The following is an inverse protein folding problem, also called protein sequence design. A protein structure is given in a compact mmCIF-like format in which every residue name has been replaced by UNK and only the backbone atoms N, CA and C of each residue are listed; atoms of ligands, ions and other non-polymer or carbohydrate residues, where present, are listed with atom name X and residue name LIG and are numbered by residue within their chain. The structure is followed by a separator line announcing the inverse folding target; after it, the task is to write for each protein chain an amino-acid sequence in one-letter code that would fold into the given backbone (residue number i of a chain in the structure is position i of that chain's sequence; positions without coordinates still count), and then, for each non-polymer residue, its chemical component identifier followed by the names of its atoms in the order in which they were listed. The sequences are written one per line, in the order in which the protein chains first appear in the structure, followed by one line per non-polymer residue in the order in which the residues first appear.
data_IF_627171757821
#
_entry.id   IF_627171757821
#
_cell.length_a   1.000
_cell.length_b   1.000
_cell.length_c   1.000
_cell.angle_alpha   90.00
_cell.angle_beta   90.00
_cell.angle_gamma   90.00
#
_symmetry.space_group_name_H-M   'P 1'
#
loop_
_entity.id
_entity.type
_entity.pdbx_description
1 polymer ?
#
# COMPACT_ATOMS: atom_id res chain seq x y z
N UNK A 1 -21.62 -83.71 7.74
CA UNK A 1 -21.78 -82.21 8.44
C UNK A 1 -21.01 -81.17 7.66
N UNK A 2 -21.18 -80.67 6.98
CA UNK A 2 -20.29 -79.79 6.49
C UNK A 2 -20.41 -78.51 7.13
N UNK A 3 -18.71 -78.13 7.03
CA UNK A 3 -18.47 -76.85 8.05
C UNK A 3 -18.35 -75.99 7.26
N UNK A 4 -19.17 -74.87 7.81
CA UNK A 4 -19.14 -73.65 7.25
C UNK A 4 -17.90 -72.60 7.75
N UNK A 5 -17.06 -71.97 6.78
CA UNK A 5 -16.78 -71.27 7.00
C UNK A 5 -16.71 -70.02 7.05
N UNK A 6 -16.98 -69.00 7.90
CA UNK A 6 -17.67 -67.57 7.72
C UNK A 6 -16.06 -66.68 7.76
N UNK A 7 -16.05 -66.02 6.98
CA UNK A 7 -14.84 -65.15 6.29
C UNK A 7 -15.70 -63.63 7.02
N UNK A 8 -15.18 -62.87 7.79
CA UNK A 8 -15.37 -61.80 8.54
C UNK A 8 -14.14 -60.96 7.43
N UNK A 9 -14.76 -60.23 6.64
CA UNK A 9 -14.49 -58.89 5.97
C UNK A 9 -14.60 -57.54 7.18
N UNK A 10 -13.30 -57.57 7.58
CA UNK A 10 -13.01 -56.32 8.10
C UNK A 10 -12.93 -55.23 7.41
N UNK A 11 -13.75 -54.01 7.02
CA UNK A 11 -14.04 -52.63 6.39
C UNK A 11 -12.61 -51.87 7.09
N UNK A 12 -11.75 -51.46 7.06
CA UNK A 12 -10.85 -50.54 7.77
C UNK A 12 -11.42 -49.14 6.86
N UNK A 13 -12.25 -48.04 7.55
CA UNK A 13 -12.58 -46.72 7.18
C UNK A 13 -11.24 -45.92 7.79
N UNK A 14 -10.72 -45.77 6.69
CA UNK A 14 -9.69 -44.47 6.34
C UNK A 14 -10.44 -43.22 6.41
N UNK A 15 -10.09 -42.35 7.61
CA UNK A 15 -10.99 -41.06 8.22
C UNK A 15 -9.73 -39.89 7.47
N UNK A 16 -10.06 -39.40 5.98
CA UNK A 16 -9.27 -38.85 5.70
C UNK A 16 -9.40 -37.24 6.28
N UNK A 17 -8.62 -37.06 7.63
CA UNK A 17 -8.80 -35.47 8.00
C UNK A 17 -8.56 -34.65 6.84
N UNK A 18 -9.39 -34.15 6.24
CA UNK A 18 -8.84 -32.72 5.26
C UNK A 18 -8.05 -31.42 5.98
N UNK A 19 -7.03 -31.37 6.37
CA UNK A 19 -6.02 -30.47 6.82
C UNK A 19 -6.33 -29.85 5.49
N UNK A 20 -7.63 -28.85 6.45
CA UNK A 20 -7.54 -27.28 5.77
C UNK A 20 -6.42 -26.37 5.67
N UNK A 21 -5.56 -26.58 4.96
CA UNK A 21 -4.32 -24.82 5.35
C UNK A 21 -5.04 -23.88 4.98
N UNK A 22 -4.95 -23.25 6.11
CA UNK A 22 -5.50 -21.97 6.03
C UNK A 22 -4.49 -21.29 5.07
N UNK A 23 -4.28 -20.81 4.31
CA UNK A 23 -3.11 -19.95 3.59
C UNK A 23 -3.12 -19.07 4.01
N UNK A 24 -1.87 -18.42 4.91
CA UNK A 24 -1.41 -17.53 5.18
C UNK A 24 -1.79 -15.93 4.79
N UNK A 25 -2.38 -14.93 5.33
CA UNK A 25 -2.75 -13.77 4.92
C UNK A 25 -1.46 -13.09 4.76
N UNK A 26 -1.62 -12.27 3.56
CA UNK A 26 0.54 -12.32 2.94
C UNK A 26 0.14 -11.33 1.67
N UNK A 27 1.31 -10.38 1.09
CA UNK A 27 0.88 -10.10 -0.22
C UNK A 27 0.87 -10.88 -1.37
N UNK A 28 0.56 -10.84 -1.99
CA UNK A 28 0.19 -12.46 -3.75
C UNK A 28 1.01 -11.77 -4.76
N UNK A 29 1.54 -12.01 -5.32
CA UNK A 29 2.33 -11.84 -6.98
C UNK A 29 1.19 -12.52 -8.02
N UNK A 30 1.99 -11.51 -9.08
CA UNK A 30 1.09 -12.15 -10.14
C UNK A 30 0.77 -13.28 -10.84
N UNK A 31 0.64 -14.44 -10.20
CA UNK A 31 0.54 -15.56 -10.06
C UNK A 31 -0.16 -16.50 -8.81
N UNK A 32 -0.76 -15.33 -7.49
CA UNK A 32 -1.40 -15.41 -6.76
C UNK A 32 -0.80 -16.11 -5.55
N UNK A 33 0.91 -15.68 -6.07
CA UNK A 33 1.65 -16.72 -4.66
C UNK A 33 2.41 -15.75 -3.66
N UNK A 34 2.06 -16.35 -2.58
CA UNK A 34 2.70 -15.44 -1.37
C UNK A 34 4.32 -14.57 -2.10
N UNK A 35 4.10 -13.41 -1.83
CA UNK A 35 5.30 -12.52 -1.77
C UNK A 35 6.05 -11.32 -0.79
N UNK A 36 6.79 -10.96 -0.49
CA UNK A 36 7.29 -10.37 0.63
C UNK A 36 6.72 -8.95 0.84
N UNK A 37 7.44 -8.22 -0.86
CA UNK A 37 6.21 -6.83 -1.17
C UNK A 37 6.50 -6.72 -2.13
N UNK A 38 5.35 -6.11 -2.92
CA UNK A 38 5.28 -5.73 -4.31
C UNK A 38 5.06 -4.03 -4.23
N UNK A 39 5.38 -4.10 -5.64
CA UNK A 39 4.90 -2.56 -6.33
C UNK A 39 4.33 -2.41 -7.61
N UNK A 40 3.57 -1.63 -7.54
CA UNK A 40 2.62 -1.62 -8.58
C UNK A 40 2.51 0.16 -8.85
N UNK A 41 2.89 0.07 -10.14
CA UNK A 41 2.88 1.16 -10.68
C UNK A 41 1.45 1.76 -11.62
N UNK A 42 0.47 1.82 -11.31
CA UNK A 42 -0.92 2.00 -12.34
C UNK A 42 -0.91 3.19 -13.32
N UNK A 43 -0.80 3.19 -14.82
CA UNK A 43 -0.16 4.23 -15.62
C UNK A 43 -1.55 5.22 -15.34
N UNK A 44 -1.44 6.61 -15.95
CA UNK A 44 -2.77 6.99 -16.34
C UNK A 44 -3.17 6.75 -18.04
N UNK A 45 -4.23 7.73 -18.21
CA UNK A 45 -4.99 7.26 -19.74
C UNK A 45 -4.44 8.62 -20.52
N UNK A 46 -3.14 7.23 -21.37
CA UNK A 46 -2.82 8.29 -22.76
C UNK A 46 -3.43 7.40 -24.12
N UNK A 47 -4.05 8.18 -24.27
CA UNK A 47 -4.90 8.27 -25.42
C UNK A 47 -4.36 7.86 -26.62
N UNK A 48 -3.12 8.57 -27.08
CA UNK A 48 -2.25 8.08 -27.96
C UNK A 48 -1.34 7.03 -28.04
N UNK A 49 -1.31 6.04 -27.06
CA UNK A 49 -1.02 4.92 -27.21
C UNK A 49 -1.34 3.55 -28.03
N UNK A 50 -0.82 3.23 -28.69
CA UNK A 50 -1.07 1.81 -29.55
C UNK A 50 -1.37 1.05 -28.54
N UNK A 51 -1.09 0.65 -27.23
CA UNK A 51 -1.16 -0.48 -26.26
C UNK A 51 -2.91 -0.12 -25.89
N UNK A 52 -3.67 -0.80 -25.52
CA UNK A 52 -5.26 -0.41 -25.44
C UNK A 52 -4.83 -0.60 -23.92
N UNK A 53 -4.17 -1.14 -22.88
CA UNK A 53 -4.65 -0.91 -21.58
C UNK A 53 -3.65 0.12 -21.09
N UNK A 54 -3.13 0.48 -21.76
CA UNK A 54 -2.24 2.06 -20.99
C UNK A 54 -3.49 3.16 -22.24
N UNK A 55 -3.89 3.03 -23.41
CA UNK A 55 -5.18 3.85 -23.92
C UNK A 55 -6.05 4.02 -23.01
N UNK A 56 -6.23 2.86 -22.20
CA UNK A 56 -7.29 3.29 -20.94
C UNK A 56 -7.07 3.20 -20.21
N UNK A 57 -6.50 3.93 -19.85
CA UNK A 57 -6.10 4.05 -18.27
C UNK A 57 -5.75 2.60 -17.42
N UNK A 58 -5.37 1.44 -17.58
CA UNK A 58 -6.01 0.34 -17.09
C UNK A 58 -4.30 -0.29 -16.96
N UNK A 59 -3.39 -0.41 -17.36
CA UNK A 59 -1.89 -0.73 -17.08
C UNK A 59 -1.48 -0.67 -16.48
N UNK A 60 -0.42 -0.99 -15.93
CA UNK A 60 0.15 -0.49 -14.42
C UNK A 60 1.44 -1.68 -14.97
N UNK A 61 2.74 -0.60 -14.46
CA UNK A 61 4.20 -1.69 -13.91
C UNK A 61 4.05 -2.35 -12.48
N UNK A 62 4.72 -3.46 -12.67
CA UNK A 62 4.79 -4.15 -11.38
C UNK A 62 5.95 -4.42 -11.29
N UNK A 63 7.04 -4.88 -10.10
CA UNK A 63 7.99 -5.29 -9.60
C UNK A 63 7.59 -6.15 -8.11
N UNK A 64 8.22 -7.02 -7.79
CA UNK A 64 7.99 -7.43 -6.72
C UNK A 64 9.60 -7.83 -5.87
N UNK A 65 9.54 -8.49 -4.67
CA UNK A 65 10.68 -8.98 -4.17
C UNK A 65 11.61 -10.04 -4.93
N UNK A 66 10.84 -11.05 -5.72
CA UNK A 66 11.60 -11.78 -6.73
C UNK A 66 11.96 -10.91 -8.00
N UNK A 67 11.63 -9.94 -8.44
CA UNK A 67 11.85 -9.30 -9.58
C UNK A 67 11.34 -7.84 -9.64
N UNK A 68 12.83 -7.38 -9.37
CA UNK A 68 13.21 -5.82 -8.85
C UNK A 68 12.93 -5.27 -10.05
N UNK A 69 12.42 -5.61 -11.25
CA UNK A 69 12.44 -4.97 -12.53
C UNK A 69 11.22 -4.44 -12.71
N UNK A 70 11.53 -3.50 -12.93
CA UNK A 70 9.54 -2.96 -13.84
C UNK A 70 9.19 -3.71 -14.70
N UNK A 71 7.91 -4.59 -14.85
CA UNK A 71 7.47 -5.18 -15.82
C UNK A 71 5.77 -4.40 -16.21
N UNK A 72 6.08 -4.18 -17.59
CA UNK A 72 4.58 -3.84 -18.26
C UNK A 72 3.56 -4.96 -18.20
N UNK A 73 2.28 -5.01 -17.53
CA UNK A 73 1.55 -5.67 -17.08
C UNK A 73 0.89 -6.32 -18.53
N UNK A 74 0.73 -7.42 -18.41
CA UNK A 74 -0.34 -8.15 -19.75
C UNK A 74 -1.59 -7.97 -19.50
N UNK A 75 -1.99 -7.67 -18.46
CA UNK A 75 -3.35 -7.65 -18.16
C UNK A 75 -3.88 -6.17 -17.34
N UNK A 76 -5.19 -5.83 -17.24
CA UNK A 76 -5.59 -4.78 -16.57
C UNK A 76 -5.64 -5.06 -15.16
N UNK A 77 -5.40 -3.52 -14.38
CA UNK A 77 -5.47 -3.70 -13.03
C UNK A 77 -6.92 -3.98 -12.59
N UNK A 78 -7.99 -3.96 -13.50
CA UNK A 78 -9.19 -4.59 -12.88
C UNK A 78 -9.45 -5.86 -13.36
N UNK A 79 -8.46 -7.13 -13.42
CA UNK A 79 -8.02 -8.49 -13.84
C UNK A 79 -8.41 -8.75 -12.62
N UNK A 80 -8.91 -9.53 -11.75
CA UNK A 80 -8.85 -11.05 -10.88
C UNK A 80 -7.66 -11.41 -10.36
N UNK A 81 -7.28 -11.83 -12.04
CA UNK A 81 -5.98 -12.63 -11.35
C UNK A 81 -4.58 -11.49 -11.64
N UNK A 82 -4.55 -10.63 -10.49
CA UNK A 82 -3.73 -9.43 -10.58
C UNK A 82 -3.22 -9.68 -9.16
N UNK A 83 -1.86 -9.13 -8.44
CA UNK A 83 -1.35 -9.59 -6.95
C UNK A 83 -2.56 -8.24 -6.57
N UNK A 84 -2.87 -7.18 -6.59
CA UNK A 84 -3.82 -6.57 -5.85
C UNK A 84 -5.01 -7.36 -5.71
N UNK A 85 -5.91 -7.56 -6.45
CA UNK A 85 -6.76 -8.11 -6.47
C UNK A 85 -6.81 -9.63 -5.74
N UNK A 86 -5.41 -10.50 -6.21
CA UNK A 86 -5.53 -11.76 -5.54
C UNK A 86 -4.92 -11.38 -4.32
N UNK A 87 -4.41 -10.55 -3.35
CA UNK A 87 -3.98 -9.83 -2.35
C UNK A 87 -5.30 -9.81 -1.73
N UNK A 88 -6.23 -8.78 -2.01
CA UNK A 88 -7.76 -8.45 -1.34
C UNK A 88 -8.49 -9.42 -1.17
N UNK A 89 -8.25 -10.77 -2.23
CA UNK A 89 -9.12 -11.45 -2.24
C UNK A 89 -9.17 -12.60 -1.29
N UNK A 90 -8.11 -12.19 -0.22
CA UNK A 90 -8.28 -13.46 1.18
C UNK A 90 -8.56 -12.35 1.98
N UNK A 91 -9.44 -10.89 2.01
CA UNK A 91 -10.44 -10.41 3.07
C UNK A 91 -11.10 -10.28 2.65
N UNK A 92 -12.22 -10.46 1.46
CA UNK A 92 -13.21 -9.88 0.85
C UNK A 92 -14.23 -11.35 1.76
N UNK A 93 -15.38 -10.61 2.13
CA UNK A 93 -16.27 -11.21 2.83
C UNK A 93 -17.28 -11.57 1.51
N UNK A 94 -17.60 -12.56 1.71
CA UNK A 94 -18.50 -13.67 0.50
C UNK A 94 -20.07 -12.60 0.27
N UNK A 95 -20.32 -12.55 -0.39
CA UNK A 95 -22.05 -11.72 -0.58
C UNK A 95 -22.97 -12.17 0.53
N UNK A 96 -22.45 -13.43 1.08
CA UNK A 96 -23.75 -13.92 2.06
C UNK A 96 -23.06 -13.50 3.27
N UNK A 97 -22.02 -12.56 3.78
CA UNK A 97 -21.85 -12.50 4.96
C UNK A 97 -20.87 -13.32 5.76
N UNK A 98 -20.10 -13.96 5.23
CA UNK A 98 -19.41 -14.92 6.19
C UNK A 98 -18.20 -14.32 6.13
N UNK A 99 -17.67 -13.89 7.31
CA UNK A 99 -16.13 -13.33 7.73
C UNK A 99 -15.46 -14.43 8.47
N UNK A 100 -14.66 -14.91 7.50
CA UNK A 100 -14.02 -15.47 7.95
C UNK A 100 -13.41 -14.92 9.63
N UNK A 101 -13.62 -15.93 10.96
CA UNK A 101 -13.39 -15.80 12.02
C UNK A 101 -11.54 -15.42 12.97
N UNK A 102 -11.05 -15.72 11.62
CA UNK A 102 -9.57 -16.13 11.98
C UNK A 102 -8.82 -14.97 11.03
N UNK A 103 -9.46 -13.86 9.94
CA UNK A 103 -8.69 -13.00 9.54
C UNK A 103 -9.36 -11.12 9.74
N UNK A 104 -8.70 -10.99 10.59
CA UNK A 104 -9.02 -9.45 11.03
C UNK A 104 -8.32 -8.33 9.85
N UNK A 105 -8.74 -7.34 9.24
CA UNK A 105 -8.86 -5.98 9.03
C UNK A 105 -9.14 -4.91 8.95
N UNK A 106 -8.63 -3.73 8.51
CA UNK A 106 -8.82 -2.01 8.40
C UNK A 106 -8.53 -1.70 6.77
N UNK A 107 -9.54 -1.12 6.40
CA UNK A 107 -9.87 -0.56 5.32
C UNK A 107 -9.98 0.92 5.70
N UNK A 108 -9.39 1.69 4.85
CA UNK A 108 -9.14 2.87 5.21
C UNK A 108 -9.07 3.86 3.77
N UNK A 109 -9.43 4.90 3.86
CA UNK A 109 -9.56 5.82 2.71
C UNK A 109 -10.17 6.97 2.89
N UNK A 110 -9.56 8.64 2.88
CA UNK A 110 -9.93 9.61 2.76
C UNK A 110 -11.21 9.92 2.03
N UNK A 111 -11.35 9.44 0.88
CA UNK A 111 -12.22 9.34 -0.06
C UNK A 111 -12.92 7.87 -0.02
N UNK A 112 -13.66 7.50 0.87
CA UNK A 112 -14.13 5.87 1.14
C UNK A 112 -15.17 5.55 -0.55
N UNK A 113 -15.10 4.33 -0.71
CA UNK A 113 -15.73 3.66 -1.92
C UNK A 113 -17.16 4.10 -2.24
N UNK A 114 -17.90 4.28 -0.96
CA UNK A 114 -18.79 4.75 -1.00
C UNK A 114 -19.22 6.19 0.46
N UNK A 115 -19.87 6.95 0.43
CA UNK A 115 -19.95 8.01 1.09
C UNK A 115 -19.14 8.86 0.66
N UNK A 116 -19.11 10.19 1.12
CA UNK A 116 -18.40 11.36 1.16
C UNK A 116 -16.99 11.55 1.76
N UNK A 117 -16.38 12.09 0.81
CA UNK A 117 -14.96 12.46 1.51
C UNK A 117 -14.96 13.13 2.58
N UNK A 118 -13.93 12.78 3.57
CA UNK A 118 -13.67 13.37 4.63
C UNK A 118 -12.37 14.04 5.11
N UNK A 119 -12.72 14.93 6.21
CA UNK A 119 -11.52 15.86 7.12
C UNK A 119 -10.50 15.04 7.50
N UNK A 120 -10.63 13.48 7.81
CA UNK A 120 -9.26 13.03 8.35
C UNK A 120 -8.30 12.67 7.44
N UNK A 121 -7.04 12.01 7.97
CA UNK A 121 -5.78 11.95 7.40
C UNK A 121 -5.63 11.94 6.23
N UNK A 122 -5.36 12.28 5.19
CA UNK A 122 -4.94 11.96 3.93
C UNK A 122 -4.16 10.81 3.70
N UNK A 123 -4.69 9.76 3.76
CA UNK A 123 -3.91 8.25 3.96
C UNK A 123 -5.14 7.60 3.28
N UNK A 124 -4.55 6.59 2.62
CA UNK A 124 -5.27 5.02 2.03
C UNK A 124 -4.63 3.84 2.13
N UNK A 125 -5.34 2.74 2.76
CA UNK A 125 -4.84 1.44 2.71
C UNK A 125 -5.75 0.47 3.15
N UNK A 126 -4.99 -0.55 3.28
CA UNK A 126 -5.57 -1.99 3.84
C UNK A 126 -4.44 -2.81 4.86
N UNK A 127 -5.21 -2.81 6.07
CA UNK A 127 -4.19 -3.75 7.02
C UNK A 127 -4.90 -4.77 7.22
N UNK A 128 -4.32 -6.47 6.91
CA UNK A 128 -4.88 -7.23 7.28
C UNK A 128 -4.06 -8.49 8.20
N UNK A 129 -4.43 -9.47 8.69
CA UNK A 129 -3.30 -10.25 9.51
C UNK A 129 -4.37 -11.49 10.06
N UNK A 130 -4.04 -12.82 9.96
CA UNK A 130 -4.46 -13.93 10.85
C UNK A 130 -4.10 -14.42 11.92
N UNK A 131 -3.53 -13.46 12.62
CA UNK A 131 -2.54 -13.60 13.77
C UNK A 131 -1.10 -13.60 13.89
N UNK A 132 -0.74 -14.73 12.88
CA UNK A 132 0.46 -15.03 12.44
C UNK A 132 1.32 -13.97 11.39
N UNK A 133 0.78 -14.02 10.50
CA UNK A 133 0.90 -13.24 8.96
C UNK A 133 0.15 -12.26 8.99
N UNK A 134 0.43 -11.32 8.31
CA UNK A 134 -0.48 -10.11 7.65
C UNK A 134 0.11 -9.43 6.51
N UNK A 135 -0.53 -8.45 5.73
CA UNK A 135 0.21 -7.57 5.26
C UNK A 135 -0.62 -6.20 5.30
N UNK A 136 0.41 -5.07 4.67
CA UNK A 136 -0.18 -3.87 4.64
C UNK A 136 -0.02 -3.49 3.45
N UNK A 137 -1.16 -2.36 2.42
CA UNK A 137 -0.95 -2.33 1.28
C UNK A 137 -1.35 -0.26 1.98
N UNK A 138 -0.53 0.55 0.85
CA UNK A 138 0.03 1.55 1.26
C UNK A 138 -0.90 1.91 -0.30
N UNK A 139 -1.26 2.94 -0.60
CA UNK A 139 -2.14 3.44 -1.85
C UNK A 139 -2.41 4.48 -2.08
N UNK A 140 -2.66 5.55 -3.11
CA UNK A 140 -3.21 6.29 -3.94
C UNK A 140 -4.58 6.37 -3.92
N UNK A 141 -5.04 5.25 -4.18
CA UNK A 141 -6.37 5.11 -5.21
C UNK A 141 -7.26 5.94 -4.60
N UNK A 142 -8.47 6.53 -4.90
CA UNK A 142 -9.07 7.08 -3.97
C UNK A 142 -10.64 6.17 -4.68
N UNK A 143 -11.86 6.22 -3.72
CA UNK A 143 -12.65 5.15 -4.07
C UNK A 143 -12.58 3.49 -3.60
N UNK A 144 -11.17 3.08 -3.31
CA UNK A 144 -10.87 1.73 -3.11
C UNK A 144 -10.28 1.52 -1.63
N UNK A 145 -10.50 0.33 -1.42
CA UNK A 145 -11.04 -0.78 -2.01
C UNK A 145 -12.26 -1.02 -1.76
N UNK A 146 -13.26 -1.79 -2.95
CA UNK A 146 -14.35 -2.14 -2.40
C UNK A 146 -14.54 -2.97 -0.79
N UNK A 147 -15.84 -3.31 -0.27
CA UNK A 147 -16.09 -3.77 1.29
C UNK A 147 -15.83 -5.35 0.72
N UNK A 148 -16.52 -6.24 0.15
CA UNK A 148 -17.06 -7.07 -0.29
C UNK A 148 -16.42 -7.29 -1.96
N UNK A 149 -15.93 -9.10 -2.15
CA UNK A 149 -15.89 -10.15 -3.75
C UNK A 149 -17.12 -9.36 -4.05
N UNK A 150 -17.08 -9.47 -5.41
CA UNK A 150 -15.78 -9.46 -6.04
C UNK A 150 -15.09 -8.43 -6.20
N UNK A 151 -13.50 -8.49 -6.33
CA UNK A 151 -12.75 -7.11 -6.42
C UNK A 151 -12.96 -6.41 -7.51
N UNK A 152 -13.22 -4.89 -7.42
CA UNK A 152 -13.96 -3.76 -8.46
C UNK A 152 -12.57 -2.90 -8.28
N UNK A 153 -12.37 -2.27 -9.25
CA UNK A 153 -10.77 -0.96 -9.68
C UNK A 153 -11.95 -0.13 -9.73
N UNK A 154 -11.87 1.28 -9.21
CA UNK A 154 -12.92 2.17 -9.59
C UNK A 154 -12.55 3.15 -10.29
N UNK A 155 -13.65 3.28 -11.65
CA UNK A 155 -13.06 3.55 -12.65
C UNK A 155 -12.77 4.96 -13.08
N UNK A 156 -13.32 5.88 -11.78
CA UNK A 156 -12.24 7.20 -11.65
C UNK A 156 -10.76 7.28 -11.41
N UNK A 157 -9.90 6.17 -11.24
CA UNK A 157 -9.05 6.29 -11.18
C UNK A 157 -8.15 5.10 -12.39
N UNK A 158 -8.96 5.61 -13.41
CA UNK A 158 -8.41 5.18 -14.39
C UNK A 158 -7.47 6.27 -15.37
N UNK A 159 -8.35 7.64 -14.86
CA UNK A 159 -7.40 9.22 -15.85
C UNK A 159 -6.15 9.13 -15.04
N UNK A 160 -5.84 8.95 -13.95
CA UNK A 160 -4.43 8.96 -13.71
C UNK A 160 -3.60 8.09 -12.87
N UNK A 161 -2.22 8.05 -13.12
CA UNK A 161 -1.47 7.21 -12.32
C UNK A 161 -1.46 7.12 -10.94
N UNK A 162 -1.07 5.94 -10.34
CA UNK A 162 -1.29 5.80 -9.11
C UNK A 162 -0.49 4.60 -8.68
N UNK A 163 -0.10 4.95 -7.16
CA UNK A 163 0.96 3.72 -6.55
C UNK A 163 0.06 3.22 -5.75
N UNK A 164 0.82 1.78 -5.58
CA UNK A 164 0.01 1.01 -4.62
C UNK A 164 1.72 0.39 -4.54
N UNK A 165 1.86 0.32 -2.85
CA UNK A 165 2.87 -0.71 -2.12
C UNK A 165 2.17 -2.01 -1.28
N UNK A 166 2.20 -3.26 -1.60
CA UNK A 166 1.96 -4.02 -0.49
C UNK A 166 3.33 -4.84 0.21
N UNK A 167 3.43 -4.76 1.46
CA UNK A 167 4.71 -5.47 2.37
C UNK A 167 3.89 -6.71 3.39
N UNK A 168 4.23 -7.97 3.09
CA UNK A 168 3.78 -8.91 4.16
C UNK A 168 4.60 -8.31 5.45
N UNK A 169 4.04 -9.04 6.87
CA UNK A 169 4.53 -8.99 7.69
C UNK A 169 4.45 -9.52 8.76
N UNK A 170 5.35 -10.00 10.21
CA UNK A 170 4.94 -11.44 10.79
C UNK A 170 4.05 -10.50 12.07
N UNK A 171 3.08 -11.32 13.00
CA UNK A 171 2.20 -10.79 13.81
C UNK A 171 2.60 -9.40 14.66
N UNK A 172 4.20 -9.59 15.20
CA UNK A 172 4.74 -8.13 15.89
C UNK A 172 4.69 -6.70 15.45
N UNK A 173 4.64 -6.41 13.90
CA UNK A 173 4.51 -5.27 13.88
C UNK A 173 3.06 -5.39 13.38
N UNK A 174 1.95 -5.85 13.22
CA UNK A 174 0.93 -5.40 13.75
C UNK A 174 0.44 -4.04 14.15
N UNK A 175 0.94 -4.31 15.66
CA UNK A 175 0.92 -2.99 16.76
C UNK A 175 1.49 -2.10 16.73
N UNK A 176 2.85 -2.18 15.73
CA UNK A 176 3.78 -0.87 15.01
C UNK A 176 2.96 -0.63 14.11
N UNK A 177 2.01 -1.09 13.26
CA UNK A 177 1.35 -0.19 12.28
C UNK A 177 0.28 0.81 12.23
N UNK A 178 -0.47 -0.20 13.59
CA UNK A 178 -1.69 0.57 14.54
C UNK A 178 -0.86 1.79 15.11
N UNK A 179 -0.12 1.33 15.82
CA UNK A 179 0.11 2.97 16.85
C UNK A 179 0.59 3.55 15.37
N UNK A 180 1.15 3.49 14.22
CA UNK A 180 0.97 4.54 13.00
C UNK A 180 0.08 4.80 12.81
N UNK A 181 -0.70 4.25 12.46
CA UNK A 181 -2.08 4.79 11.86
C UNK A 181 -2.75 5.68 13.08
N UNK A 182 -2.48 5.82 14.25
CA UNK A 182 -2.94 6.65 15.45
C UNK A 182 -2.19 8.29 15.16
N UNK A 183 -0.95 8.82 14.43
CA UNK A 183 -0.62 9.81 13.92
C UNK A 183 -1.24 9.85 12.52
N UNK A 184 -1.72 8.92 11.81
CA UNK A 184 -2.57 9.20 10.61
C UNK A 184 -3.59 9.92 10.55
N UNK A 185 -4.29 9.42 11.60
CA UNK A 185 -5.96 9.38 11.96
C UNK A 185 -6.75 8.98 10.76
N UNK A 186 -6.89 7.67 10.23
CA UNK A 186 -7.08 7.81 8.94
C UNK A 186 -8.51 7.50 9.37
N UNK A 187 -9.74 7.37 7.94
CA UNK A 187 -11.02 7.35 8.24
C UNK A 187 -11.00 6.07 7.69
N UNK A 188 -11.51 4.71 8.48
CA UNK A 188 -12.21 3.54 8.31
C UNK A 188 -13.07 3.75 7.88
N UNK A 189 -13.31 2.91 7.19
CA UNK A 189 -14.54 2.44 6.24
C UNK A 189 -15.45 0.87 6.16
N UNK A 190 -14.54 -0.20 6.36
CA UNK A 190 -14.71 -1.44 6.61
C UNK A 190 -13.47 -1.98 7.50
N UNK A 191 -13.65 -2.67 8.49
CA UNK A 191 -13.14 -3.34 9.55
C UNK A 191 -13.52 -4.61 10.17
N UNK A 192 -12.97 -5.74 10.36
CA UNK A 192 -13.30 -6.78 11.22
C UNK A 192 -11.93 -7.11 12.04
N UNK A 193 -12.55 -7.19 13.26
CA UNK A 193 -11.46 -8.11 14.24
C UNK A 193 -12.11 -9.09 15.09
N UNK A 194 -11.81 -10.20 15.11
CA UNK A 194 -12.40 -11.43 14.97
C UNK A 194 -12.00 -11.72 16.43
N UNK A 195 -12.76 -11.74 17.91
CA UNK A 195 -12.71 -11.65 19.45
C UNK A 195 -11.16 -12.53 19.81
N UNK A 196 -10.66 -13.79 18.96
CA UNK A 196 -9.63 -14.35 18.81
C UNK A 196 -8.16 -13.30 18.37
N UNK A 197 -8.65 -12.14 17.73
CA UNK A 197 -7.55 -11.59 17.67
C UNK A 197 -7.01 -9.93 18.10
N UNK A 198 -7.80 -9.69 18.81
CA UNK A 198 -8.49 -8.69 19.89
C UNK A 198 -7.07 -7.97 20.42
N UNK A 199 -6.73 -9.47 21.14
CA UNK A 199 -5.32 -9.36 21.99
C UNK A 199 -4.14 -9.06 21.79
N UNK A 200 -3.42 -9.51 19.96
CA UNK A 200 -2.16 -9.14 19.41
C UNK A 200 -2.44 -7.97 18.72
N UNK A 201 -3.55 -7.18 18.31
CA UNK A 201 -3.58 -5.83 18.25
C UNK A 201 -4.33 -4.77 18.50
N UNK A 202 -4.04 -4.47 20.01
CA UNK A 202 -5.36 -3.73 20.84
C UNK A 202 -5.45 -1.88 20.36
N UNK A 203 -4.41 -1.94 19.78
CA UNK A 203 -4.43 -0.46 19.02
C UNK A 203 -5.12 -0.57 17.61
N UNK A 204 -5.74 -1.51 17.40
CA UNK A 204 -6.37 -1.19 15.95
C UNK A 204 -8.07 -1.15 16.89
N UNK A 205 -8.14 -1.49 18.11
CA UNK A 205 -9.44 -1.47 18.57
C UNK A 205 -9.53 0.41 18.87
N UNK A 206 -8.78 1.11 19.18
CA UNK A 206 -8.61 2.20 19.62
C UNK A 206 -8.68 3.21 18.46
N UNK A 207 -7.89 2.75 17.26
CA UNK A 207 -8.57 3.35 15.65
C UNK A 207 -9.82 3.16 15.66
N UNK A 208 -10.84 2.34 15.72
CA UNK A 208 -12.07 1.91 15.65
C UNK A 208 -12.70 2.73 16.40
N UNK A 209 -12.32 3.11 17.80
CA UNK A 209 -12.93 4.00 18.42
C UNK A 209 -12.74 5.38 18.10
N UNK A 210 -12.13 5.72 17.29
CA UNK A 210 -11.50 6.59 16.66
C UNK A 210 -10.42 8.07 17.26
N UNK A 211 -9.66 6.96 18.61
CA UNK A 211 -9.01 7.27 18.66
C UNK A 211 -7.56 8.33 17.88
N UNK A 212 -6.54 9.27 18.90
CA UNK A 212 -5.79 9.32 17.87
C UNK A 212 -4.81 10.11 18.88
N UNK A 213 -3.59 10.54 18.05
CA UNK A 213 -2.61 10.89 19.23
C UNK A 213 -3.16 12.48 19.92
N UNK A 214 -3.21 13.02 20.84
CA UNK A 214 -3.47 14.00 21.59
C UNK A 214 -2.33 14.95 22.18
N UNK A 215 -1.18 14.58 22.09
CA UNK A 215 0.07 14.98 22.57
C UNK A 215 1.03 14.94 21.54
N UNK A 216 2.24 16.21 21.82
CA UNK A 216 3.49 16.55 21.01
C UNK A 216 3.95 14.93 21.32
N UNK A 217 4.98 14.65 20.79
CA UNK A 217 5.19 14.96 19.49
C UNK A 217 4.11 14.50 18.00
N UNK A 218 3.94 15.56 17.30
CA UNK A 218 2.92 15.06 16.17
C UNK A 218 3.37 14.48 15.27
N UNK A 219 4.59 13.68 15.28
CA UNK A 219 5.33 12.87 14.41
C UNK A 219 5.90 11.12 15.18
N UNK A 220 5.54 10.87 14.41
CA UNK A 220 6.17 9.26 14.98
C UNK A 220 6.70 8.50 13.62
N UNK A 221 8.23 8.09 13.72
CA UNK A 221 9.25 7.06 12.84
C UNK A 221 9.14 6.13 13.66
N UNK A 222 9.30 4.84 12.82
CA UNK A 222 9.07 3.42 13.07
C UNK A 222 10.30 2.85 12.15
N UNK A 223 10.97 1.72 12.46
CA UNK A 223 10.99 0.82 11.41
C UNK A 223 10.02 -0.74 11.71
N UNK A 224 10.03 -1.46 10.34
CA UNK A 224 9.34 -2.16 10.69
C UNK A 224 10.16 -3.45 9.85
N UNK A 225 9.45 -4.47 10.18
CA UNK A 225 10.47 -5.79 9.46
C UNK A 225 9.33 -6.21 8.18
N UNK A 226 9.75 -6.43 7.32
CA UNK A 226 8.86 -8.08 6.26
C UNK A 226 9.01 -8.97 6.74
N UNK A 227 8.38 -9.93 6.42
CA UNK A 227 8.54 -11.20 6.60
C UNK A 227 9.79 -11.87 6.03
N UNK A 228 10.20 -11.32 5.03
CA UNK A 228 11.20 -11.70 4.13
C UNK A 228 12.61 -10.73 4.50
N UNK A 229 12.38 -10.19 5.74
CA UNK A 229 13.73 -9.54 6.63
C UNK A 229 14.38 -8.58 5.98
N UNK A 230 13.67 -7.46 5.20
CA UNK A 230 13.63 -6.34 4.52
C UNK A 230 13.56 -5.25 5.41
N UNK A 231 14.05 -4.15 6.01
CA UNK A 231 13.61 -3.21 6.65
C UNK A 231 12.72 -2.18 6.38
N UNK A 232 12.35 -1.72 6.56
CA UNK A 232 10.93 -0.54 6.28
C UNK A 232 11.37 0.41 7.49
N UNK A 233 11.08 2.14 7.10
CA UNK A 233 10.77 2.65 8.02
C UNK A 233 9.74 3.70 7.73
N UNK A 234 8.47 3.45 8.28
CA UNK A 234 7.07 4.68 7.99
C UNK A 234 7.19 5.78 8.89
N UNK A 235 7.42 6.94 8.21
CA UNK A 235 6.95 8.02 8.69
C UNK A 235 5.96 8.63 8.70
N UNK A 236 5.10 8.48 10.07
CA UNK A 236 3.68 9.33 10.32
C UNK A 236 3.72 10.68 10.79
N UNK A 237 2.79 11.40 10.19
CA UNK A 237 2.68 12.68 10.92
C UNK A 237 0.76 12.74 11.50
N UNK A 238 0.53 13.70 12.43
CA UNK A 238 -0.79 14.42 12.35
C UNK A 238 -0.88 15.72 12.15
N UNK A 239 -2.00 15.86 12.18
CA UNK A 239 -2.52 17.57 11.67
C UNK A 239 -2.24 18.69 12.19
N UNK A 240 -1.32 17.82 13.36
CA UNK A 240 -1.12 19.12 14.56
C UNK A 240 0.65 19.23 13.68
N UNK A 241 1.06 18.52 13.22
CA UNK A 241 3.00 18.40 12.75
C UNK A 241 2.83 19.82 11.92
N UNK A 242 2.14 19.99 10.78
CA UNK A 242 1.83 21.84 10.91
C UNK A 242 3.00 22.09 9.49
N UNK A 243 3.66 21.01 8.90
CA UNK A 243 4.93 21.19 8.31
C UNK A 243 5.06 20.35 6.73
N UNK A 244 5.95 20.24 6.43
CA UNK A 244 6.35 19.29 4.98
C UNK A 244 6.76 18.22 5.51
N UNK A 245 6.13 16.84 5.19
CA UNK A 245 6.54 15.76 5.68
C UNK A 245 8.15 15.77 5.24
N UNK A 246 8.09 15.57 3.72
CA UNK A 246 9.42 15.03 3.13
C UNK A 246 10.57 16.01 3.56
N UNK A 247 10.46 17.46 3.79
CA UNK A 247 11.26 18.38 3.87
C UNK A 247 11.73 18.31 5.58
N UNK A 248 10.34 18.66 6.23
CA UNK A 248 10.57 18.52 8.14
C UNK A 248 11.34 17.08 8.71
N UNK A 249 10.47 16.04 8.16
CA UNK A 249 10.83 14.62 8.33
C UNK A 249 11.63 14.26 8.21
N UNK A 250 11.38 13.11 6.49
CA UNK A 250 12.05 12.20 5.96
C UNK A 250 13.13 12.79 5.58
N UNK A 251 14.10 13.76 5.16
CA UNK A 251 15.18 14.37 3.94
C UNK A 251 15.83 14.28 5.40
N UNK A 252 15.20 14.85 6.74
CA UNK A 252 16.42 15.22 7.74
C UNK A 252 16.49 13.85 8.63
N UNK A 253 16.10 13.78 8.81
CA UNK A 253 16.16 12.17 9.33
C UNK A 253 17.43 11.15 8.37
N UNK A 254 16.90 10.94 7.36
CA UNK A 254 17.96 9.61 6.64
C UNK A 254 19.13 10.84 6.14
N UNK A 255 19.18 12.48 6.39
CA UNK A 255 20.49 13.17 6.42
C UNK A 255 21.02 13.17 4.63
N UNK A 256 19.60 13.16 3.75
CA UNK A 256 19.86 13.03 2.36
C UNK A 256 18.92 13.71 1.53
N UNK A 257 19.32 14.06 -0.07
CA UNK A 257 18.63 14.77 -0.52
C UNK A 257 17.21 13.89 -1.09
N UNK A 258 16.18 14.66 -1.70
CA UNK A 258 14.83 13.81 -2.23
C UNK A 258 14.37 14.82 -3.45
N UNK A 259 13.78 13.67 -3.93
CA UNK A 259 13.53 13.77 -5.26
C UNK A 259 12.02 13.28 -5.18
N UNK A 260 10.42 14.11 -5.65
CA UNK A 260 9.77 13.85 -4.65
C UNK A 260 8.36 14.32 -5.78
N UNK A 261 7.66 12.75 -6.24
CA UNK A 261 6.10 12.84 -7.58
C UNK A 261 4.94 12.88 -5.93
N UNK A 262 4.07 14.16 -5.90
CA UNK A 262 2.66 13.38 -5.65
C UNK A 262 2.01 14.67 -6.40
N UNK A 263 0.77 14.61 -6.13
CA UNK A 263 -0.23 15.23 -6.74
C UNK A 263 -0.15 16.53 -6.05
N UNK A 264 -0.09 17.51 -7.76
CA UNK A 264 -0.21 18.98 -7.23
C UNK A 264 -1.34 19.65 -8.13
N UNK A 265 -1.76 20.52 -7.45
CA UNK A 265 -2.84 20.96 -7.97
C UNK A 265 -3.24 22.31 -7.66
N UNK A 266 -3.08 22.83 -6.20
CA UNK A 266 -3.55 23.92 -5.50
C UNK A 266 -2.44 24.37 -4.56
N UNK A 267 -1.98 25.76 -4.22
CA UNK A 267 -1.28 26.06 -3.12
C UNK A 267 -0.21 25.03 -3.43
N UNK A 268 0.89 24.82 -3.93
CA UNK A 268 1.82 24.13 -4.29
C UNK A 268 3.11 24.46 -3.51
N UNK A 269 3.40 23.37 -2.85
CA UNK A 269 4.95 23.72 -2.17
C UNK A 269 6.19 23.57 -3.01
N UNK A 270 6.74 24.62 -3.34
CA UNK A 270 7.62 24.79 -4.19
C UNK A 270 8.98 23.20 -3.94
N UNK A 271 9.79 23.33 -4.75
CA UNK A 271 11.66 22.62 -4.43
C UNK A 271 11.72 23.24 -3.09
N UNK A 272 12.43 22.53 -2.20
CA UNK A 272 12.80 23.05 -0.77
C UNK A 272 14.57 23.23 -0.36
N UNK A 273 15.32 24.30 -0.99
CA UNK A 273 16.77 24.04 -0.89
C UNK A 273 16.78 25.22 0.11
N UNK A 274 16.51 25.33 1.00
CA UNK A 274 16.79 26.23 2.62
C UNK A 274 17.37 25.93 3.37
N UNK A 275 17.22 24.52 3.59
CA UNK A 275 17.81 23.36 4.36
C UNK A 275 19.03 22.90 3.59
N UNK A 276 19.71 21.94 4.77
CA UNK A 276 21.42 21.02 4.25
C UNK A 276 21.21 20.17 3.49
N UNK A 277 19.81 19.27 3.51
CA UNK A 277 19.14 18.62 2.46
C UNK A 277 18.43 19.02 1.76
N UNK A 278 18.16 19.02 0.02
CA UNK A 278 17.28 19.49 -0.68
C UNK A 278 15.93 18.49 -0.71
N UNK A 279 14.95 19.18 -1.28
CA UNK A 279 13.52 18.25 -1.36
C UNK A 279 13.05 18.72 -2.77
N UNK A 280 13.11 18.31 -3.74
CA UNK A 280 12.88 18.65 -5.48
C UNK A 280 11.60 18.19 -5.72
N UNK A 281 10.43 18.73 -6.43
CA UNK A 281 9.40 18.16 -7.04
C UNK A 281 9.94 17.86 -8.20
N UNK A 282 8.99 16.30 -8.28
CA UNK A 282 9.54 16.18 -10.06
C UNK A 282 8.42 16.66 -10.67
N UNK A 283 8.55 16.99 -12.04
CA UNK A 283 7.82 17.21 -12.95
C UNK A 283 7.29 16.22 -14.11
N UNK A 284 7.99 15.77 -14.67
CA UNK A 284 7.68 14.50 -16.09
C UNK A 284 8.45 12.82 -15.15
N UNK A 285 7.65 12.00 -15.75
CA UNK A 285 7.54 10.62 -14.86
C UNK A 285 7.78 10.32 -16.86
N UNK A 286 8.91 9.21 -16.90
CA UNK A 286 9.18 8.55 -18.13
C UNK A 286 9.46 6.65 -18.07
N UNK A 287 8.65 6.01 -17.87
CA UNK A 287 8.89 4.60 -18.35
C UNK A 287 9.29 4.07 -19.66
N UNK A 288 9.01 4.45 -20.62
CA UNK A 288 9.71 4.19 -21.55
C UNK A 288 9.37 5.46 -23.03
N UNK A 289 10.04 5.50 -24.57
CA UNK A 289 9.99 6.43 -25.33
C UNK A 289 8.61 6.80 -25.29
N UNK A 290 7.45 6.05 -25.17
CA UNK A 290 6.35 5.97 -25.46
C UNK A 290 5.27 5.92 -24.25
N UNK A 291 5.71 6.00 -23.13
CA UNK A 291 5.04 5.88 -22.16
C UNK A 291 5.51 7.41 -21.06
N UNK A 292 5.33 8.51 -21.60
CA UNK A 292 5.80 9.66 -20.57
C UNK A 292 5.04 10.66 -19.99
N UNK A 293 4.63 11.51 -18.85
CA UNK A 293 3.27 12.07 -18.50
C UNK A 293 3.85 13.25 -17.63
N UNK A 294 3.30 13.88 -17.50
CA UNK A 294 3.52 15.33 -16.59
C UNK A 294 2.76 14.80 -14.93
N UNK A 295 3.59 15.06 -13.72
CA UNK A 295 2.78 15.18 -12.62
C UNK A 295 1.71 15.72 -12.35
N UNK A 296 0.84 16.39 -13.21
CA UNK A 296 -0.18 16.75 -13.43
C UNK A 296 -1.27 15.92 -13.89
N UNK A 297 -0.96 14.39 -14.58
CA UNK A 297 -1.33 13.03 -14.88
C UNK A 297 -1.46 12.59 -13.98
N UNK A 298 -0.55 12.60 -12.49
CA UNK A 298 -0.37 11.85 -11.99
C UNK A 298 -0.69 11.82 -10.27
N UNK A 299 -1.75 10.68 -9.56
CA UNK A 299 -1.75 10.86 -8.36
C UNK A 299 -1.38 10.01 -6.99
N UNK A 300 -0.23 9.02 -7.97
CA UNK A 300 1.20 8.31 -7.34
C UNK A 300 1.89 9.84 -6.06
N UNK A 301 2.49 8.62 -5.25
CA UNK A 301 2.91 9.72 -4.14
C UNK A 301 4.30 8.75 -3.78
N UNK A 302 5.51 9.48 -4.36
CA UNK A 302 6.54 8.47 -4.19
C UNK A 302 8.10 9.36 -4.21
N UNK A 303 8.77 9.44 -3.62
CA UNK A 303 9.94 9.74 -2.93
C UNK A 303 11.21 8.87 -3.14
N UNK A 304 12.07 9.57 -4.11
CA UNK A 304 13.44 8.79 -4.00
C UNK A 304 14.21 9.53 -3.62
N UNK A 305 15.72 8.99 -2.97
CA UNK A 305 16.61 9.83 -2.22
C UNK A 305 18.20 10.36 -3.67
N UNK A 306 18.50 11.08 -3.38
CA UNK A 306 20.10 10.60 -4.44
C UNK A 306 20.29 9.51 -4.61
N UNK A 307 21.45 9.62 -5.21
CA UNK A 307 21.84 7.81 -5.56
C UNK A 307 23.06 7.86 -4.99
N UNK A 308 23.79 8.22 -3.58
CA UNK A 308 24.43 7.58 -2.45
C UNK A 308 23.63 6.85 -1.53
N UNK A 309 22.38 7.35 -1.42
CA UNK A 309 21.34 6.75 -0.39
C UNK A 309 20.56 5.53 -1.08
N UNK A 310 19.74 5.52 -2.09
CA UNK A 310 19.07 4.43 -2.49
C UNK A 310 17.62 4.02 -1.98
N UNK A 311 17.30 5.11 -1.43
CA UNK A 311 15.88 5.16 -0.50
C UNK A 311 14.64 5.41 -1.18
N UNK A 312 13.82 4.62 -1.30
CA UNK A 312 12.80 4.42 -2.27
C UNK A 312 11.24 4.57 -0.63
N UNK A 313 10.50 5.46 -1.00
CA UNK A 313 9.44 6.10 -0.45
C UNK A 313 7.79 5.94 -1.31
N UNK A 314 6.61 5.01 -0.70
CA UNK A 314 6.16 5.30 -0.89
C UNK A 314 4.31 6.00 0.09
N UNK A 315 3.95 6.71 -0.19
CA UNK A 315 3.12 7.47 0.97
C UNK A 315 1.59 7.87 0.78
N UNK A 316 1.12 8.60 1.30
CA UNK A 316 -0.13 9.24 1.07
C UNK A 316 -0.43 11.15 1.04
N UNK A 317 0.77 11.52 1.39
CA UNK A 317 0.62 12.57 1.29
C UNK A 317 1.45 13.62 0.27
N UNK A 318 0.69 14.68 -0.30
CA UNK A 318 0.91 15.83 -1.55
C UNK A 318 1.72 16.64 -0.42
N UNK A 319 2.51 17.32 -1.57
CA UNK A 319 3.39 18.46 -1.30
C UNK A 319 2.59 20.09 -1.38
N UNK A 320 1.84 20.44 -0.68
CA UNK A 320 0.60 21.05 -0.87
C UNK A 320 0.21 21.94 0.64
N UNK A 321 0.74 23.14 0.59
CA UNK A 321 -0.22 24.00 1.90
C UNK A 321 -1.05 23.37 2.74
N UNK A 322 -1.97 22.68 1.91
CA UNK A 322 -3.43 22.39 2.29
C UNK A 322 -3.00 20.97 3.43
N UNK A 323 -1.70 20.21 2.67
CA UNK A 323 -1.70 18.95 3.84
C UNK A 323 -0.66 18.98 4.91
N UNK A 324 0.12 20.39 5.15
CA UNK A 324 0.20 20.69 6.56
C UNK A 324 -0.56 20.60 7.53
N UNK A 325 -2.46 20.81 7.74
CA UNK A 325 -3.07 20.40 8.68
C UNK A 325 -4.06 19.01 7.82
N UNK A 326 -2.86 18.03 7.58
CA UNK A 326 -3.89 16.54 7.47
C UNK A 326 -2.91 15.50 8.29
N UNK A 327 -3.29 14.36 8.51
CA UNK A 327 -2.18 12.87 8.87
C UNK A 327 -2.20 12.45 7.67
N UNK A 328 -1.42 11.55 7.72
CA UNK A 328 -0.55 10.66 6.64
C UNK A 328 0.79 10.36 6.80
N UNK A 329 1.28 9.57 5.96
CA UNK A 329 2.60 9.00 5.85
C UNK A 329 3.37 8.72 4.48
N UNK A 330 4.70 7.88 4.71
CA UNK A 330 5.04 7.57 3.70
C UNK A 330 6.01 6.25 4.37
N UNK A 331 5.99 5.32 3.45
CA UNK A 331 6.45 4.13 3.93
C UNK A 331 8.00 3.85 3.04
N UNK A 332 9.19 4.04 3.88
CA UNK A 332 10.57 4.03 2.60
C UNK A 332 11.17 2.90 3.15
N UNK A 333 11.97 2.21 1.99
CA UNK A 333 13.07 1.33 2.29
C UNK A 333 14.34 1.35 1.51
N UNK A 334 15.71 1.07 1.89
CA UNK A 334 16.35 0.88 1.15
C UNK A 334 16.53 0.06 -0.01
N UNK A 335 16.24 -0.15 -0.80
CA UNK A 335 16.22 -1.24 -1.92
C UNK A 335 16.49 -0.55 -3.22
N UNK A 336 18.14 -0.76 -3.17
CA UNK A 336 18.90 -0.75 -4.39
C UNK A 336 18.20 -0.76 -5.83
N UNK A 337 17.78 -2.09 -5.56
CA UNK A 337 17.19 -2.52 -7.28
C UNK A 337 15.93 -1.64 -7.90
N UNK A 338 15.07 -1.49 -6.65
CA UNK A 338 13.46 -0.66 -7.09
C UNK A 338 13.84 1.05 -6.77
N UNK A 339 14.83 1.42 -6.24
CA UNK A 339 15.46 2.99 -6.44
C UNK A 339 16.18 3.44 -7.47
N UNK A 340 16.32 2.25 -8.04
CA UNK A 340 16.97 2.04 -9.68
C UNK A 340 16.41 1.99 -10.46
N UNK A 341 14.42 1.35 -10.68
CA UNK A 341 14.17 1.44 -10.73
C UNK A 341 12.67 2.88 -11.33
N UNK A 342 12.97 3.86 -10.10
CA UNK A 342 11.88 5.13 -9.57
C UNK A 342 12.96 6.45 -10.36
N UNK A 343 14.10 5.84 -9.99
CA UNK A 343 15.49 6.81 -10.40
C UNK A 343 15.16 6.83 -11.98
N UNK A 344 15.08 6.10 -12.91
CA UNK A 344 15.63 6.04 -13.72
C UNK A 344 13.61 6.30 -15.14
N UNK A 345 12.66 6.62 -13.65
CA UNK A 345 11.29 7.31 -14.47
C UNK A 345 11.55 8.86 -14.38
N UNK A 346 12.66 9.31 -13.61
CA UNK A 346 12.88 10.99 -13.16
C UNK A 346 13.22 11.28 -14.33
N UNK A 347 12.30 12.27 -15.42
CA UNK A 347 12.75 12.74 -16.64
C UNK A 347 13.21 14.31 -16.07
N UNK A 348 12.49 14.86 -15.18
CA UNK A 348 12.83 16.32 -14.79
C UNK A 348 11.83 16.64 -13.55
N UNK A 349 12.56 17.68 -12.80
CA UNK A 349 12.44 18.34 -11.46
C UNK A 349 12.47 19.41 -11.63
N UNK A 350 11.46 19.71 -10.37
CA UNK A 350 11.82 21.67 -10.50
C UNK A 350 12.84 22.26 -9.49
N UNK A 351 13.75 23.03 -10.35
CA UNK A 351 15.18 23.47 -9.43
C UNK A 351 14.86 24.25 -8.88
N UNK A 352 15.39 24.72 -7.62
CA UNK A 352 15.23 25.95 -6.58
C UNK A 352 14.99 27.01 -7.25
N UNK A 353 14.53 27.98 -6.92
CA UNK A 353 14.77 29.59 -7.24
C UNK A 353 15.77 29.95 -6.49
N UNK A 354 16.48 30.44 -6.75
CA UNK A 354 17.87 31.37 -6.28
C UNK A 354 17.56 32.60 -5.75
#
# INVERSE_FOLDING_TARGET
MSRATIVTSLFVLTVVSEVVYIESVTCRDMNGMTVDWFYVYKLPKITTSGNVLIKTGVAFYYLDYNRQTFQLSTVSIENLSQPVAQTLQQIYTSPAGTVDIYVAHIMYNDQPPSGRRTSRGHTKGVVSYDGKDGFWMVHSVPKFPGKSSPYQWPGNANTYGQSILCVSFKSPEMENIANQMLYNNPYVYSSNIPSKLKSIAPTFQKILKGEHVKSSPWFRKTRLQSRGGEDFTHYAKYRSFGKDLYVDLVAKDLSSTFYVETWRRRNVLPSDCTHRYHVYNILDIKFSPTVQFSYTKDHSKWAISESADQVICIGDINREKSQFKRGGGTLCANLPQVWNQYYGLMLCYEACVG
#
